data_IF_497440754204
#
_entry.id   IF_497440754204
#
_cell.length_a   1.000
_cell.length_b   1.000
_cell.length_c   1.000
_cell.angle_alpha   90.00
_cell.angle_beta   90.00
_cell.angle_gamma   90.00
#
_symmetry.space_group_name_H-M   'P 1'
#
loop_
_entity.id
_entity.type
_entity.pdbx_description
1 polymer ?
#
# COMPACT_ATOMS: atom_id res chain seq x y z
N UNK A 1 112.05 -2.53 52.86
CA UNK A 1 113.14 -1.88 51.57
C UNK A 1 111.89 -2.03 50.44
N UNK A 2 112.43 -1.23 49.35
CA UNK A 2 111.83 -0.69 48.60
C UNK A 2 110.95 -1.61 47.54
N UNK A 3 109.55 -0.84 47.51
CA UNK A 3 109.04 -1.60 46.35
C UNK A 3 107.55 -0.81 45.53
N UNK A 4 107.82 -0.46 44.75
CA UNK A 4 106.86 0.39 43.96
C UNK A 4 105.66 -0.40 43.02
N UNK A 5 104.77 -0.10 42.47
CA UNK A 5 103.82 -0.90 41.89
C UNK A 5 102.46 -0.03 42.18
N UNK A 6 101.74 0.64 41.09
CA UNK A 6 101.06 0.72 39.29
C UNK A 6 99.86 1.13 39.42
N UNK A 7 99.77 2.07 38.89
CA UNK A 7 98.62 2.70 38.97
C UNK A 7 97.64 1.85 37.99
N UNK A 8 96.15 1.54 37.84
CA UNK A 8 95.21 1.11 36.91
C UNK A 8 94.43 1.53 37.12
N UNK A 9 93.54 2.29 36.22
CA UNK A 9 92.87 2.92 36.15
C UNK A 9 91.97 2.80 34.84
N UNK A 10 90.98 1.82 35.07
CA UNK A 10 89.88 1.23 33.95
C UNK A 10 89.29 2.47 33.15
N UNK A 11 89.36 2.89 31.89
CA UNK A 11 88.41 3.08 31.31
C UNK A 11 87.27 2.19 30.57
N UNK A 12 85.99 3.21 30.75
CA UNK A 12 84.45 2.51 29.89
C UNK A 12 84.45 2.84 28.89
N UNK A 13 84.61 1.88 27.71
CA UNK A 13 83.79 2.08 26.65
C UNK A 13 82.55 2.08 26.43
N UNK A 14 82.06 2.82 25.97
CA UNK A 14 80.78 3.12 25.37
C UNK A 14 80.13 2.48 24.37
N UNK A 15 79.54 1.45 23.87
CA UNK A 15 78.96 1.61 22.87
C UNK A 15 77.55 1.55 22.72
N UNK A 16 77.25 2.55 21.39
CA UNK A 16 76.28 2.90 20.89
C UNK A 16 75.31 2.36 20.10
N UNK A 17 74.33 1.37 20.81
CA UNK A 17 73.55 0.28 19.72
C UNK A 17 72.12 1.12 19.47
N UNK A 18 72.50 1.88 18.65
CA UNK A 18 70.93 2.55 17.39
C UNK A 18 70.13 1.57 17.13
N UNK A 19 69.03 1.64 17.74
CA UNK A 19 68.23 1.05 17.62
C UNK A 19 67.06 2.03 16.51
N UNK A 20 66.69 1.30 15.45
CA UNK A 20 66.18 1.69 14.31
C UNK A 20 64.22 1.28 14.94
N UNK A 21 63.34 1.97 15.58
CA UNK A 21 62.11 1.73 15.79
C UNK A 21 61.60 1.94 14.16
N UNK A 22 61.00 0.78 13.76
CA UNK A 22 60.27 0.60 12.58
C UNK A 22 58.58 0.99 13.28
N UNK A 23 58.41 2.05 13.12
CA UNK A 23 56.61 2.32 13.72
C UNK A 23 55.99 1.67 12.15
N UNK A 24 55.47 0.79 12.04
CA UNK A 24 54.29 0.68 11.68
C UNK A 24 52.93 0.57 11.72
N UNK A 25 52.93 1.99 11.08
CA UNK A 25 51.33 2.54 11.23
C UNK A 25 50.41 1.48 10.67
N UNK A 26 49.90 0.37 11.04
CA UNK A 26 48.50 -0.48 10.51
C UNK A 26 47.41 0.38 10.47
N UNK A 27 46.93 0.80 8.99
CA UNK A 27 46.02 1.75 8.76
C UNK A 27 45.20 0.42 8.65
N UNK A 28 44.22 0.71 9.75
CA UNK A 28 42.93 -0.29 9.82
C UNK A 28 42.28 0.67 8.84
N UNK A 29 41.68 0.05 7.80
CA UNK A 29 41.20 0.66 7.09
C UNK A 29 39.41 -0.03 7.52
N UNK A 30 38.71 1.16 8.10
CA UNK A 30 37.47 0.68 7.94
C UNK A 30 36.77 0.39 6.55
N UNK A 31 36.72 -0.97 6.71
CA UNK A 31 35.35 -1.88 5.39
C UNK A 31 34.51 -1.65 6.10
N UNK A 32 33.75 -0.48 5.59
CA UNK A 32 32.38 -0.25 5.28
C UNK A 32 31.95 -1.05 4.17
N UNK A 33 31.40 -2.21 5.00
CA UNK A 33 30.14 -3.39 4.63
C UNK A 33 28.81 -2.32 4.03
N UNK A 34 29.62 -1.88 3.07
CA UNK A 34 28.00 -1.59 2.23
C UNK A 34 27.10 -2.51 2.35
N UNK A 35 26.04 -1.95 2.87
CA UNK A 35 24.57 -2.62 3.13
C UNK A 35 24.37 -2.86 1.49
N UNK A 36 24.00 -4.52 1.43
CA UNK A 36 24.22 -4.23 -0.18
C UNK A 36 22.41 -3.71 -0.12
N UNK A 37 22.11 -2.89 -1.58
CA UNK A 37 20.73 -2.29 -1.19
C UNK A 37 19.87 -3.88 -1.10
N UNK A 38 19.15 -3.27 -0.51
CA UNK A 38 17.68 -4.20 -0.61
C UNK A 38 16.53 -4.30 -1.86
N UNK A 39 17.36 -5.95 -2.36
CA UNK A 39 17.04 -5.75 -3.51
C UNK A 39 15.88 -5.69 -3.82
N UNK A 40 15.14 -5.16 -4.12
CA UNK A 40 13.72 -4.65 -4.22
C UNK A 40 13.08 -6.14 -4.74
N UNK A 41 12.41 -6.77 -4.09
CA UNK A 41 12.21 -8.11 -4.75
C UNK A 41 10.84 -7.74 -6.08
N UNK A 42 11.14 -8.49 -6.81
CA UNK A 42 10.18 -8.46 -7.87
C UNK A 42 9.27 -9.94 -8.21
N UNK A 43 7.86 -9.31 -8.97
CA UNK A 43 7.24 -10.49 -9.17
C UNK A 43 6.69 -9.65 -10.89
N UNK A 44 6.62 -10.53 -11.99
CA UNK A 44 6.09 -10.28 -13.19
C UNK A 44 4.32 -10.62 -13.25
N UNK A 45 3.58 -9.31 -13.65
CA UNK A 45 2.34 -9.66 -13.86
C UNK A 45 2.33 -10.62 -15.46
N UNK A 46 0.88 -11.39 -14.79
CA UNK A 46 0.83 -12.21 -16.20
C UNK A 46 -0.70 -12.11 -15.93
N UNK A 47 -0.88 -11.70 -17.94
CA UNK A 47 -2.29 -11.63 -17.97
C UNK A 47 -2.73 -13.04 -18.22
N UNK A 48 -4.24 -12.65 -17.47
CA UNK A 48 -5.02 -14.05 -17.67
C UNK A 48 -5.69 -14.31 -18.64
N UNK A 49 -5.57 -15.49 -19.12
CA UNK A 49 -6.28 -16.26 -20.58
C UNK A 49 -7.84 -15.96 -20.37
N UNK A 50 -8.00 -17.01 -19.26
CA UNK A 50 -9.30 -16.72 -18.54
C UNK A 50 -9.57 -16.02 -17.31
N UNK A 51 -10.38 -15.31 -16.51
CA UNK A 51 -10.38 -14.84 -14.99
C UNK A 51 -10.58 -16.13 -14.28
N UNK A 52 -9.64 -16.13 -13.30
CA UNK A 52 -10.31 -17.36 -12.28
C UNK A 52 -11.42 -17.00 -11.67
N UNK A 53 -11.83 -18.54 -11.09
CA UNK A 53 -13.26 -18.44 -10.25
C UNK A 53 -12.60 -18.14 -8.63
N UNK A 54 -13.02 -17.20 -8.06
CA UNK A 54 -12.99 -16.58 -6.73
C UNK A 54 -13.42 -18.04 -5.90
N UNK A 55 -13.69 -19.15 -5.47
CA UNK A 55 -14.29 -19.76 -4.74
C UNK A 55 -12.93 -20.52 -3.61
N UNK A 56 -11.67 -20.03 -3.92
CA UNK A 56 -10.39 -20.15 -2.86
C UNK A 56 -10.09 -21.51 -2.99
N UNK A 57 -10.76 -22.19 -3.95
CA UNK A 57 -9.81 -23.54 -4.29
C UNK A 57 -8.62 -23.37 -5.17
N UNK A 58 -7.34 -23.60 -5.18
CA UNK A 58 -5.96 -23.55 -6.11
C UNK A 58 -5.84 -24.18 -6.91
N UNK A 59 -7.34 -24.56 -8.14
CA UNK A 59 -7.09 -26.08 -8.75
C UNK A 59 -5.65 -25.20 -9.79
N UNK A 60 -4.84 -26.56 -9.99
CA UNK A 60 -3.96 -26.58 -11.09
C UNK A 60 -3.70 -25.40 -12.31
N UNK A 61 -5.03 -25.45 -12.60
CA UNK A 61 -4.86 -25.28 -13.93
C UNK A 61 -4.86 -23.56 -14.41
N UNK A 62 -5.51 -22.98 -13.04
CA UNK A 62 -6.46 -21.44 -12.88
C UNK A 62 -5.01 -20.38 -12.76
N UNK A 63 -3.88 -21.05 -12.05
CA UNK A 63 -2.77 -20.32 -11.77
C UNK A 63 -1.72 -20.60 -12.12
N UNK A 64 -1.52 -21.71 -13.33
CA UNK A 64 -0.12 -22.39 -13.74
C UNK A 64 0.64 -21.33 -14.23
N UNK A 65 -0.05 -20.04 -14.97
CA UNK A 65 0.60 -19.22 -15.58
C UNK A 65 1.46 -18.15 -14.78
N UNK A 66 1.00 -17.60 -13.25
CA UNK A 66 1.78 -17.06 -12.43
C UNK A 66 2.50 -17.83 -11.96
N UNK A 67 3.42 -17.46 -11.81
CA UNK A 67 5.13 -17.69 -10.40
C UNK A 67 4.87 -17.19 -9.38
N UNK A 68 5.23 -18.25 -8.51
CA UNK A 68 4.75 -18.34 -7.06
C UNK A 68 6.22 -17.61 -6.77
N UNK A 69 5.51 -16.42 -5.60
CA UNK A 69 6.39 -15.52 -4.75
C UNK A 69 6.23 -16.45 -3.63
N UNK A 70 7.86 -16.94 -2.94
CA UNK A 70 8.21 -17.30 -1.68
C UNK A 70 8.99 -16.82 -1.09
N UNK A 71 9.50 -17.22 0.40
CA UNK A 71 10.30 -16.63 1.25
C UNK A 71 9.77 -15.49 2.04
N UNK A 72 8.56 -15.35 2.36
CA UNK A 72 8.26 -14.27 3.29
C UNK A 72 9.03 -14.14 4.52
N UNK A 73 9.65 -13.15 5.03
CA UNK A 73 10.56 -12.63 5.85
C UNK A 73 9.58 -12.18 7.44
N UNK A 74 9.92 -12.87 8.42
CA UNK A 74 8.87 -12.45 10.05
C UNK A 74 9.30 -10.76 10.21
N UNK A 75 8.52 -10.21 10.73
CA UNK A 75 7.93 -9.10 11.08
C UNK A 75 8.06 -9.17 12.83
N UNK A 76 7.45 -10.42 13.38
CA UNK A 76 7.67 -10.95 14.57
C UNK A 76 7.13 -12.05 14.04
N UNK A 77 7.47 -12.55 15.55
CA UNK A 77 7.96 -12.75 16.68
C UNK A 77 10.20 -12.56 16.43
N UNK A 78 10.31 -12.70 15.28
CA UNK A 78 11.47 -13.00 15.22
C UNK A 78 11.77 -12.32 13.85
N UNK A 79 11.63 -10.52 14.09
CA UNK A 79 12.26 -9.95 12.99
C UNK A 79 13.22 -10.32 11.77
N UNK A 80 13.54 -10.24 11.00
CA UNK A 80 14.23 -10.90 10.01
C UNK A 80 14.57 -12.29 9.66
N UNK A 81 14.12 -13.09 10.51
CA UNK A 81 14.31 -14.27 10.02
C UNK A 81 13.09 -15.17 8.87
N UNK A 82 13.26 -15.86 8.21
CA UNK A 82 12.33 -17.21 7.54
C UNK A 82 11.33 -17.22 8.05
N UNK A 83 10.07 -17.07 7.25
CA UNK A 83 8.88 -17.57 7.99
C UNK A 83 9.17 -19.02 8.39
N UNK A 84 8.39 -19.46 9.26
CA UNK A 84 8.44 -20.77 9.79
C UNK A 84 7.70 -21.93 8.89
N UNK A 85 6.58 -21.17 8.60
CA UNK A 85 5.72 -21.84 7.60
C UNK A 85 6.06 -21.45 6.08
N UNK A 86 5.92 -22.66 4.94
CA UNK A 86 5.75 -21.87 3.28
C UNK A 86 4.84 -21.37 2.99
N UNK A 87 4.90 -20.12 2.61
CA UNK A 87 3.65 -19.06 1.86
C UNK A 87 4.05 -18.88 0.38
N UNK A 88 2.64 -19.06 -0.32
CA UNK A 88 3.42 -18.90 -1.77
C UNK A 88 1.88 -17.85 -1.90
N UNK A 89 2.19 -17.33 -3.08
CA UNK A 89 1.16 -15.89 -3.69
C UNK A 89 1.88 -15.75 -4.91
N UNK A 90 0.33 -15.20 -5.27
CA UNK A 90 0.47 -15.75 -7.36
C UNK A 90 -0.31 -14.12 -7.64
N UNK A 91 -0.44 -13.74 -8.96
CA UNK A 91 -0.64 -12.52 -8.91
C UNK A 91 -1.09 -12.70 -10.75
N UNK A 92 -2.29 -12.44 -10.91
CA UNK A 92 -2.42 -12.21 -12.51
C UNK A 92 -3.48 -11.15 -12.36
N UNK A 93 -4.15 -10.93 -13.56
CA UNK A 93 -4.42 -9.79 -13.83
C UNK A 93 -4.93 -9.96 -15.09
N UNK A 94 -6.64 -8.71 -15.49
CA UNK A 94 -6.55 -9.05 -16.93
C UNK A 94 -7.04 -7.11 -17.11
N UNK A 95 -8.16 -7.28 -18.22
CA UNK A 95 -7.97 -5.53 -18.90
C UNK A 95 -9.04 -5.14 -17.44
N UNK A 96 -10.08 -5.95 -16.62
CA UNK A 96 -10.70 -5.21 -15.46
C UNK A 96 -10.55 -5.17 -14.13
N UNK A 97 -9.45 -6.50 -13.78
CA UNK A 97 -9.38 -6.77 -12.11
C UNK A 97 -7.81 -7.17 -12.05
N UNK A 98 -7.26 -7.12 -11.38
CA UNK A 98 -6.09 -7.57 -10.47
C UNK A 98 -6.80 -8.82 -9.85
N UNK A 99 -6.23 -10.21 -10.06
CA UNK A 99 -6.11 -10.97 -8.81
C UNK A 99 -4.99 -11.59 -8.34
N UNK A 100 -5.30 -12.04 -7.17
CA UNK A 100 -3.99 -12.56 -6.30
C UNK A 100 -4.74 -13.48 -5.74
N UNK A 101 -3.75 -15.25 -5.34
CA UNK A 101 -4.19 -16.21 -4.62
C UNK A 101 -3.17 -16.54 -4.02
N UNK A 102 -3.35 -17.13 -2.44
CA UNK A 102 -2.08 -17.74 -1.63
C UNK A 102 -2.59 -19.11 -1.36
N UNK A 103 -1.34 -19.69 -1.30
CA UNK A 103 -1.05 -21.33 -1.00
C UNK A 103 -0.50 -20.95 0.31
N UNK A 104 -1.04 -21.14 1.68
CA UNK A 104 -0.83 -20.77 3.01
C UNK A 104 -0.56 -22.59 3.49
N UNK A 105 0.88 -23.12 3.17
CA UNK A 105 1.16 -24.21 3.91
C UNK A 105 0.96 -24.39 5.47
N UNK A 106 0.55 -24.93 6.23
CA UNK A 106 -0.11 -24.82 7.83
C UNK A 106 0.04 -26.37 8.09
N UNK A 107 0.84 -26.76 9.34
CA UNK A 107 1.15 -28.30 9.53
C UNK A 107 -0.36 -28.30 10.56
N UNK A 108 -0.41 -26.92 11.27
CA UNK A 108 -1.16 -26.93 12.67
C UNK A 108 -2.48 -26.84 12.36
N UNK A 109 -4.02 -26.86 13.11
CA UNK A 109 -5.09 -26.51 12.99
C UNK A 109 -5.24 -25.13 12.77
N UNK A 110 -5.61 -24.60 11.74
CA UNK A 110 -6.16 -22.81 11.20
C UNK A 110 -7.28 -22.52 12.67
N UNK A 111 -6.63 -21.30 13.04
CA UNK A 111 -7.39 -20.53 13.74
C UNK A 111 -8.62 -19.54 12.60
N UNK A 112 -9.67 -19.28 12.49
CA UNK A 112 -10.73 -18.48 12.12
C UNK A 112 -11.93 -18.41 12.41
N UNK A 113 -12.38 -16.93 13.07
CA UNK A 113 -12.66 -16.94 13.82
C UNK A 113 -14.37 -15.35 13.56
N UNK A 114 -12.86 -14.05 13.04
CA UNK A 114 -13.41 -13.49 12.83
C UNK A 114 -14.60 -13.55 11.44
N UNK A 115 -16.32 -12.68 11.81
CA UNK A 115 -17.38 -12.82 10.30
C UNK A 115 -17.17 -11.58 9.98
N UNK A 116 -16.84 -10.71 10.87
CA UNK A 116 -17.19 -9.23 10.36
C UNK A 116 -16.48 -8.64 9.63
N UNK A 117 -16.90 -8.48 8.33
CA UNK A 117 -15.92 -7.54 7.29
C UNK A 117 -15.42 -6.16 8.12
N UNK A 118 -14.22 -5.84 8.24
CA UNK A 118 -12.94 -5.07 8.73
C UNK A 118 -12.74 -5.21 9.74
N UNK A 119 -12.85 -6.08 10.42
CA UNK A 119 -12.57 -6.82 11.83
C UNK A 119 -10.99 -6.22 11.71
N UNK A 120 -10.12 -6.42 13.21
CA UNK A 120 -8.92 -6.79 13.14
C UNK A 120 -8.52 -8.01 12.57
N UNK A 121 -8.54 -8.39 11.45
CA UNK A 121 -8.13 -10.02 10.76
C UNK A 121 -6.84 -10.60 10.84
N UNK A 122 -6.19 -9.90 11.49
CA UNK A 122 -4.98 -10.29 11.78
C UNK A 122 -4.90 -11.02 13.38
N UNK A 123 -5.75 -10.83 14.08
CA UNK A 123 -6.13 -11.66 15.22
C UNK A 123 -6.63 -13.20 14.82
N UNK A 124 -7.08 -13.38 13.64
CA UNK A 124 -6.81 -15.15 12.98
C UNK A 124 -5.34 -14.95 12.13
N UNK A 125 -5.61 -16.51 12.11
CA UNK A 125 -5.38 -16.80 10.38
C UNK A 125 -5.54 -16.30 8.83
N UNK A 126 -4.93 -15.23 8.46
CA UNK A 126 -5.20 -14.21 7.84
C UNK A 126 -4.12 -13.81 6.31
N UNK A 127 -3.89 -13.66 5.47
CA UNK A 127 -3.30 -13.06 4.32
C UNK A 127 -3.25 -11.76 4.25
N UNK A 128 -2.93 -10.77 3.45
CA UNK A 128 -2.66 -9.77 2.92
C UNK A 128 -2.24 -9.31 2.16
N UNK A 129 -2.72 -8.30 1.61
CA UNK A 129 -1.75 -8.27 0.04
C UNK A 129 -2.08 -5.85 0.69
N UNK A 130 -0.37 -5.79 -0.07
CA UNK A 130 -0.37 -4.47 0.30
C UNK A 130 0.12 -3.30 -1.54
N UNK A 131 -0.44 -2.46 -1.77
CA UNK A 131 -0.51 -2.54 -3.72
C UNK A 131 -0.36 -0.85 -3.22
N UNK A 132 0.51 -0.48 -4.18
CA UNK A 132 1.13 0.78 -4.50
C UNK A 132 1.09 1.29 -5.82
N UNK A 133 -0.28 1.07 -6.95
CA UNK A 133 -0.73 1.39 -7.66
C UNK A 133 -0.03 2.60 -8.39
N UNK A 134 0.56 4.00 -7.81
CA UNK A 134 1.11 5.03 -8.30
C UNK A 134 2.59 5.10 -8.55
N UNK A 135 2.81 4.08 -7.64
CA UNK A 135 4.21 3.61 -7.77
C UNK A 135 4.87 4.87 -6.77
N UNK A 136 4.36 5.66 -6.25
CA UNK A 136 5.02 7.04 -5.10
C UNK A 136 5.72 6.71 -3.99
N UNK A 137 5.66 5.21 -3.78
CA UNK A 137 6.24 4.65 -2.36
C UNK A 137 5.61 5.17 -1.14
N UNK A 138 4.18 5.48 -1.25
CA UNK A 138 3.58 6.75 -0.21
C UNK A 138 2.44 6.11 0.16
N UNK A 139 1.84 6.02 -1.08
CA UNK A 139 0.53 5.82 -1.04
C UNK A 139 -0.14 4.99 -1.47
N UNK A 140 -1.65 3.96 -0.78
CA UNK A 140 -1.32 2.55 -1.15
C UNK A 140 -3.08 2.05 -0.80
N UNK A 141 -2.76 0.87 -1.19
CA UNK A 141 -4.26 0.10 -0.63
C UNK A 141 -3.97 -0.90 0.46
N UNK A 142 -4.96 -1.66 1.58
CA UNK A 142 -4.35 -2.91 1.97
C UNK A 142 -5.66 -3.65 1.49
N UNK A 143 -5.20 -5.35 1.46
CA UNK A 143 -6.58 -6.03 1.13
C UNK A 143 -6.36 -6.98 2.33
N UNK A 144 -6.97 -7.85 2.87
CA UNK A 144 -6.79 -8.92 4.12
C UNK A 144 -8.10 -9.63 3.82
N UNK A 145 -7.91 -11.22 3.94
CA UNK A 145 -8.70 -12.11 4.19
C UNK A 145 -8.13 -13.19 4.82
N UNK A 146 -8.74 -13.52 5.71
CA UNK A 146 -8.56 -14.65 6.64
C UNK A 146 -9.31 -16.01 6.28
N UNK A 147 -9.16 -17.06 7.14
CA UNK A 147 -9.25 -18.23 6.46
C UNK A 147 -11.15 -19.08 5.99
N UNK A 148 -11.72 -17.74 6.68
CA UNK A 148 -13.18 -17.85 6.56
C UNK A 148 -13.81 -17.37 5.34
N UNK A 149 -12.78 -16.64 4.55
CA UNK A 149 -12.88 -15.34 3.75
C UNK A 149 -13.57 -14.13 4.06
N UNK A 150 -13.36 -14.11 5.53
CA UNK A 150 -14.12 -12.29 6.01
C UNK A 150 -12.58 -11.68 5.78
N UNK A 151 -13.40 -10.16 4.99
CA UNK A 151 -12.38 -9.30 4.50
C UNK A 151 -12.65 -7.98 5.06
N UNK A 152 -10.84 -7.36 4.65
CA UNK A 152 -10.90 -6.40 5.29
C UNK A 152 -10.07 -5.22 4.27
N UNK A 153 -10.63 -4.10 4.43
CA UNK A 153 -9.91 -3.03 3.36
C UNK A 153 -9.89 -1.58 3.82
N UNK A 154 -8.72 -0.88 3.04
CA UNK A 154 -8.40 0.69 3.53
C UNK A 154 -7.29 0.77 2.44
N UNK A 155 -7.38 2.15 2.77
CA UNK A 155 -6.17 2.70 1.91
C UNK A 155 -4.91 3.35 3.07
N UNK A 156 -3.79 3.46 2.83
CA UNK A 156 -2.32 3.65 2.98
C UNK A 156 -1.49 4.88 2.62
N UNK A 157 -1.85 5.75 3.71
CA UNK A 157 -1.37 7.17 3.53
C UNK A 157 0.03 7.54 4.09
N UNK A 158 1.11 7.97 4.00
CA UNK A 158 2.20 8.86 4.38
C UNK A 158 3.40 7.39 4.46
N UNK A 159 3.43 6.78 3.56
CA UNK A 159 4.74 5.67 3.83
C UNK A 159 3.86 4.44 4.92
N UNK A 160 2.98 4.05 5.23
CA UNK A 160 2.35 2.74 6.10
C UNK A 160 2.35 3.81 7.47
N UNK A 161 1.98 5.16 7.72
CA UNK A 161 2.20 5.66 9.29
C UNK A 161 0.04 6.14 9.65
N UNK A 162 -0.40 6.27 8.57
CA UNK A 162 -1.53 6.72 8.49
C UNK A 162 -2.81 5.49 7.67
N UNK A 163 -3.57 4.75 8.23
CA UNK A 163 -4.54 3.50 7.66
C UNK A 163 -5.99 4.55 7.51
N UNK A 164 -6.34 4.34 6.52
CA UNK A 164 -7.59 4.76 6.25
C UNK A 164 -8.90 3.40 6.01
N UNK A 165 -9.09 3.01 7.25
CA UNK A 165 -10.13 1.67 6.94
C UNK A 165 -11.51 2.17 6.83
N UNK A 166 -12.00 3.15 6.23
CA UNK A 166 -13.53 3.91 6.23
C UNK A 166 -13.69 3.53 4.70
N UNK A 167 -12.18 3.43 3.80
CA UNK A 167 -12.76 3.43 2.41
C UNK A 167 -12.81 1.65 1.97
N UNK A 168 -14.08 1.55 1.24
CA UNK A 168 -14.49 -0.04 0.87
C UNK A 168 -14.64 -0.17 -0.87
N UNK A 169 -13.76 -1.33 -1.15
CA UNK A 169 -13.65 -1.24 -2.52
C UNK A 169 -14.51 -2.19 -3.14
N UNK A 170 -15.46 -2.76 -3.92
CA UNK A 170 -16.40 -3.77 -4.16
C UNK A 170 -15.52 -5.24 -4.74
N UNK A 171 -14.58 -5.54 -3.95
CA UNK A 171 -13.77 -6.69 -3.93
C UNK A 171 -14.10 -8.04 -3.53
N UNK A 172 -13.95 -9.08 -4.16
CA UNK A 172 -14.03 -10.55 -3.88
C UNK A 172 -13.00 -11.13 -3.14
N UNK A 173 -13.70 -11.91 -2.34
CA UNK A 173 -12.62 -12.73 -1.79
C UNK A 173 -13.36 -14.38 -1.40
N UNK A 174 -12.29 -15.27 -1.67
CA UNK A 174 -12.80 -16.70 -1.08
C UNK A 174 -11.79 -17.57 -0.03
N UNK A 175 -11.86 -17.95 0.45
CA UNK A 175 -10.64 -18.96 1.02
C UNK A 175 -11.53 -20.54 1.81
N UNK A 176 -10.24 -21.76 1.68
CA UNK A 176 -11.20 -22.69 1.74
C UNK A 176 -9.66 -23.26 2.42
N UNK A 177 -10.03 -23.99 3.54
CA UNK A 177 -9.09 -24.72 4.14
C UNK A 177 -8.92 -26.29 3.67
N UNK A 178 -7.83 -26.87 3.55
CA UNK A 178 -6.92 -27.57 2.65
C UNK A 178 -6.25 -28.44 3.67
N UNK A 179 -6.14 -29.85 2.85
CA UNK A 179 -5.48 -30.56 3.40
C UNK A 179 -3.70 -30.33 4.24
N UNK A 180 -3.15 -29.62 3.16
CA UNK A 180 -1.80 -28.89 3.81
C UNK A 180 -1.64 -27.52 4.16
N UNK A 181 -3.03 -27.10 4.78
CA UNK A 181 -3.45 -26.00 5.42
C UNK A 181 -4.54 -25.02 5.27
N UNK A 182 -4.21 -24.08 3.96
CA UNK A 182 -5.61 -22.97 3.43
C UNK A 182 -4.91 -22.73 2.38
N UNK A 183 -6.23 -21.98 1.40
CA UNK A 183 -5.71 -21.18 0.33
C UNK A 183 -7.06 -20.26 0.43
N UNK A 184 -6.38 -19.01 -0.31
CA UNK A 184 -7.28 -17.87 -0.50
C UNK A 184 -7.11 -17.34 -1.59
N UNK A 185 -8.40 -16.37 -2.24
CA UNK A 185 -8.22 -16.43 -3.94
C UNK A 185 -9.03 -14.64 -3.58
N UNK A 186 -8.47 -13.21 -4.34
CA UNK A 186 -9.17 -12.36 -4.15
C UNK A 186 -9.20 -11.94 -5.78
N UNK A 187 -10.73 -11.17 -5.80
CA UNK A 187 -10.48 -10.54 -6.89
C UNK A 187 -10.76 -8.61 -6.77
N UNK A 188 -9.90 -7.88 -7.31
CA UNK A 188 -10.13 -6.47 -6.99
C UNK A 188 -10.63 -5.99 -8.14
N UNK A 189 -11.63 -4.87 -8.58
CA UNK A 189 -11.68 -4.41 -9.73
C UNK A 189 -10.82 -3.48 -9.61
N UNK A 190 -9.73 -3.03 -11.18
CA UNK A 190 -8.97 -2.12 -11.29
C UNK A 190 -9.32 -0.77 -11.32
N UNK A 191 -11.25 -0.38 -11.12
CA UNK A 191 -11.66 0.20 -10.94
C UNK A 191 -11.55 1.58 -9.45
N UNK A 192 -11.43 0.13 -9.11
CA UNK A 192 -11.12 0.59 -7.02
C UNK A 192 -9.78 1.46 -7.27
N UNK A 193 -9.18 1.43 -8.06
CA UNK A 193 -7.70 1.98 -7.53
C UNK A 193 -7.60 3.44 -8.37
N UNK A 194 -6.48 4.36 -7.96
CA UNK A 194 -6.05 5.83 -8.70
C UNK A 194 -4.89 4.65 -9.67
N UNK A 195 -4.78 4.45 -11.09
CA UNK A 195 -3.33 4.15 -11.34
C UNK A 195 -3.06 4.95 -12.40
N UNK A 196 -1.97 5.08 -13.19
CA UNK A 196 -1.71 5.05 -14.51
C UNK A 196 -2.06 3.93 -15.72
N UNK A 197 -2.70 4.42 -16.86
CA UNK A 197 -2.95 3.53 -17.96
C UNK A 197 -1.72 3.54 -19.08
N UNK A 198 -1.37 2.33 -19.40
CA UNK A 198 -0.12 2.28 -20.05
C UNK A 198 0.55 0.56 -20.57
N UNK A 199 1.55 0.17 -21.08
CA UNK A 199 2.38 -0.96 -21.29
C UNK A 199 3.29 -0.68 -20.15
N UNK A 200 3.67 -1.84 -19.44
CA UNK A 200 4.69 -2.14 -18.95
C UNK A 200 5.22 -1.17 -17.48
N UNK A 201 3.52 -1.01 -16.94
CA UNK A 201 3.23 -0.64 -15.67
C UNK A 201 4.13 -0.78 -14.33
N UNK A 202 4.77 -0.01 -13.35
CA UNK A 202 5.21 -0.66 -12.37
C UNK A 202 4.29 -0.62 -11.46
N UNK A 203 3.93 -1.23 -10.39
CA UNK A 203 3.29 -0.67 -9.20
C UNK A 203 3.83 -1.58 -8.11
N UNK A 204 4.02 -1.19 -7.06
CA UNK A 204 4.52 -1.61 -5.64
C UNK A 204 3.90 -2.74 -4.85
N UNK A 205 4.22 -4.28 -4.78
CA UNK A 205 3.13 -5.07 -4.43
C UNK A 205 4.06 -5.31 -2.89
N UNK A 206 3.06 -6.03 -1.78
CA UNK A 206 4.03 -6.68 -0.60
C UNK A 206 1.99 -7.42 -0.60
N UNK A 207 3.10 -8.78 0.11
CA UNK A 207 2.37 -10.05 0.79
C UNK A 207 2.31 -10.18 2.31
N UNK A 208 1.38 -10.43 3.09
CA UNK A 208 1.59 -10.70 4.55
C UNK A 208 0.83 -11.76 4.88
N UNK A 209 1.45 -12.94 5.84
CA UNK A 209 1.24 -13.67 6.33
C UNK A 209 0.64 -13.68 7.91
N UNK A 210 -0.64 -13.89 8.52
CA UNK A 210 -0.52 -14.00 10.06
C UNK A 210 -1.13 -15.12 10.72
N UNK A 211 -0.47 -15.63 11.34
CA UNK A 211 -0.61 -17.22 11.97
C UNK A 211 -0.99 -16.71 13.81
N UNK A 212 -1.96 -17.10 13.62
CA UNK A 212 -2.70 -16.51 15.44
C UNK A 212 -1.64 -17.03 16.05
N UNK A 213 -2.03 -18.68 16.15
CA UNK A 213 -1.13 -19.38 17.54
C UNK A 213 0.29 -18.98 17.81
N UNK A 214 0.81 -18.65 16.85
CA UNK A 214 2.35 -18.62 17.17
C UNK A 214 2.59 -16.70 16.98
N UNK A 215 2.27 -15.90 16.79
CA UNK A 215 1.92 -14.76 16.72
C UNK A 215 3.07 -14.10 15.86
N UNK A 216 2.84 -15.01 14.70
CA UNK A 216 3.88 -14.74 13.72
C UNK A 216 2.95 -14.16 12.93
N UNK A 217 3.93 -12.45 12.02
CA UNK A 217 3.36 -11.66 10.86
C UNK A 217 4.83 -12.18 10.06
N UNK A 218 4.59 -12.44 8.94
CA UNK A 218 5.94 -12.65 8.00
C UNK A 218 5.57 -11.86 6.84
N UNK A 219 6.21 -11.40 5.79
CA UNK A 219 5.99 -10.32 4.90
C UNK A 219 6.95 -11.07 3.55
N UNK A 220 5.93 -10.65 2.32
CA UNK A 220 7.19 -10.72 1.06
C UNK A 220 8.05 -9.80 1.00
N UNK A 221 8.02 -8.50 1.13
CA UNK A 221 9.56 -7.77 0.98
C UNK A 221 9.75 -7.62 2.26
N UNK A 222 10.09 -8.21 3.32
CA UNK A 222 10.75 -8.06 4.67
C UNK A 222 12.09 -8.09 4.26
N UNK A 223 12.82 -8.08 5.24
CA UNK A 223 11.90 -7.67 6.61
C UNK A 223 11.76 -5.89 6.47
N UNK A 224 10.66 -5.87 7.29
CA UNK A 224 9.61 -4.49 6.96
C UNK A 224 9.94 -4.00 8.24
N UNK A 225 10.09 -2.35 7.63
CA UNK A 225 9.79 -1.02 9.42
C UNK A 225 8.85 -1.46 10.02
N UNK A 226 7.62 -0.75 9.48
CA UNK A 226 6.34 -1.57 9.34
C UNK A 226 5.73 -2.20 8.62
N UNK A 227 4.63 -3.21 9.08
CA UNK A 227 3.88 -3.71 7.95
C UNK A 227 3.25 -3.32 7.15
N UNK A 228 2.89 -1.96 7.10
CA UNK A 228 2.09 -1.30 6.23
C UNK A 228 2.98 -0.24 5.59
N UNK A 229 4.11 -0.44 5.64
CA UNK A 229 5.54 0.50 4.79
C UNK A 229 5.84 -0.32 3.10
N UNK A 230 4.50 0.98 2.56
CA UNK A 230 5.08 1.02 0.77
C UNK A 230 5.79 1.21 0.47
N UNK A 231 7.54 1.86 1.02
CA UNK A 231 8.83 2.03 0.50
C UNK A 231 9.36 1.03 0.65
N UNK A 232 9.28 -0.54 1.19
CA UNK A 232 9.93 -1.34 1.18
C UNK A 232 8.74 -2.59 -0.09
N UNK A 233 7.74 -2.26 -0.28
CA UNK A 233 6.97 -3.03 -0.79
C UNK A 233 8.09 -3.51 -2.28
N UNK A 234 8.04 -4.82 -2.91
CA UNK A 234 8.36 -5.29 -4.04
C UNK A 234 7.85 -4.55 -5.28
N UNK A 235 8.36 -5.16 -6.32
CA UNK A 235 7.42 -4.30 -7.61
C UNK A 235 7.00 -5.31 -8.29
N UNK A 236 5.52 -5.04 -8.96
CA UNK A 236 4.70 -5.60 -9.73
C UNK A 236 5.19 -5.33 -11.16
N UNK A 237 5.34 -6.21 -12.25
CA UNK A 237 6.36 -4.97 -13.50
C UNK A 237 5.79 -6.23 -14.58
N UNK A 238 5.35 -5.63 -15.40
CA UNK A 238 5.09 -5.57 -16.86
C UNK A 238 3.45 -5.47 -16.80
N UNK A 239 2.83 -4.66 -16.16
CA UNK A 239 1.22 -4.11 -16.15
C UNK A 239 1.09 -3.79 -17.66
N UNK A 240 0.37 -4.30 -18.42
CA UNK A 240 -0.49 -3.65 -19.37
C UNK A 240 -1.45 -2.95 -18.53
N UNK A 241 -2.04 -2.36 -18.46
CA UNK A 241 -3.26 -1.53 -17.68
C UNK A 241 -3.98 -0.71 -18.35
N UNK A 242 -5.00 -1.27 -18.89
CA UNK A 242 -5.91 -0.17 -19.84
C UNK A 242 -6.30 1.09 -19.03
N UNK A 243 -6.99 1.98 -19.93
CA UNK A 243 -7.52 3.40 -19.25
C UNK A 243 -8.89 2.94 -18.15
N UNK A 244 -9.01 3.69 -17.23
CA UNK A 244 -9.85 3.39 -15.95
C UNK A 244 -11.21 3.07 -17.11
N UNK A 245 -12.07 2.55 -16.83
CA UNK A 245 -13.38 2.50 -17.61
C UNK A 245 -14.40 3.69 -17.48
N UNK A 246 -14.16 4.24 -15.65
CA UNK A 246 -15.15 5.37 -15.97
C UNK A 246 -14.71 6.34 -16.00
N UNK A 247 -13.88 6.66 -16.73
CA UNK A 247 -13.71 7.90 -17.49
C UNK A 247 -14.47 8.63 -17.91
N UNK A 248 -16.26 8.57 -18.04
CA UNK A 248 -17.34 8.99 -18.32
C UNK A 248 -18.30 8.69 -17.36
N UNK A 249 -18.38 9.49 -17.13
CA UNK A 249 -20.03 9.91 -15.92
C UNK A 249 -20.71 10.47 -16.78
N UNK A 250 -22.16 9.80 -16.69
CA UNK A 250 -23.37 10.46 -16.96
C UNK A 250 -24.38 10.42 -16.45
N UNK A 251 -24.87 11.57 -16.03
CA UNK A 251 -26.10 11.64 -14.74
C UNK A 251 -27.30 12.21 -15.47
N UNK A 252 -28.14 11.72 -16.27
CA UNK A 252 -29.64 12.14 -16.24
C UNK A 252 -30.34 12.33 -15.21
N UNK A 253 -30.76 13.47 -14.88
CA UNK A 253 -32.44 14.24 -14.17
C UNK A 253 -33.33 14.75 -14.47
N UNK A 254 -34.39 14.44 -14.26
CA UNK A 254 -35.66 15.21 -14.22
C UNK A 254 -36.54 15.65 -13.34
N UNK A 255 -36.83 16.76 -12.91
CA UNK A 255 -37.67 17.25 -12.04
C UNK A 255 -39.00 17.83 -12.68
N UNK A 256 -40.09 17.46 -12.11
CA UNK A 256 -41.60 18.32 -11.85
C UNK A 256 -42.05 18.92 -10.43
N UNK A 257 -42.07 20.34 -10.80
CA UNK A 257 -42.82 20.90 -9.99
C UNK A 257 -44.16 21.04 -10.39
N UNK A 258 -45.10 20.65 -9.34
CA UNK A 258 -46.47 20.81 -8.97
C UNK A 258 -46.97 22.35 -7.93
N UNK A 259 -47.47 23.35 -8.22
CA UNK A 259 -48.15 23.65 -7.50
C UNK A 259 -49.40 24.12 -7.76
N UNK A 260 -50.08 24.09 -6.96
CA UNK A 260 -51.80 24.62 -6.69
C UNK A 260 -52.32 25.93 -7.19
N UNK A 261 -53.28 25.59 -8.03
CA UNK A 261 -53.40 26.24 -9.23
C UNK A 261 -52.57 26.59 -10.19
N UNK A 262 -51.49 26.37 -10.61
CA UNK A 262 -50.67 26.48 -11.68
C UNK A 262 -50.49 24.86 -12.66
N UNK A 263 -49.83 25.06 -14.01
CA UNK A 263 -50.27 23.87 -14.53
C UNK A 263 -48.48 23.07 -14.19
N UNK A 264 -48.27 21.93 -14.34
CA UNK A 264 -46.66 21.06 -13.58
C UNK A 264 -45.99 21.89 -15.07
N UNK A 265 -44.78 22.13 -14.04
CA UNK A 265 -43.41 22.57 -14.68
C UNK A 265 -42.62 21.34 -14.70
N UNK A 266 -41.98 20.95 -15.73
CA UNK A 266 -41.34 20.17 -16.17
C UNK A 266 -39.80 20.29 -16.26
N UNK A 267 -38.75 20.00 -15.86
CA UNK A 267 -37.39 20.29 -16.40
C UNK A 267 -36.54 19.26 -16.49
N UNK A 268 -35.40 19.46 -17.42
CA UNK A 268 -34.95 18.03 -17.27
C UNK A 268 -32.93 18.37 -17.82
N UNK A 269 -32.53 17.85 -17.06
CA UNK A 269 -30.68 18.38 -17.38
C UNK A 269 -29.93 17.25 -17.74
N UNK A 270 -28.26 17.27 -18.14
CA UNK A 270 -27.40 16.29 -17.87
C UNK A 270 -25.95 16.45 -17.15
N UNK A 271 -25.86 15.81 -16.43
CA UNK A 271 -24.50 16.17 -15.96
C UNK A 271 -23.75 14.78 -16.16
N UNK A 272 -22.30 15.60 -16.50
CA UNK A 272 -21.78 14.99 -17.45
C UNK A 272 -20.20 14.93 -16.96
N UNK A 273 -19.38 14.03 -16.33
CA UNK A 273 -17.77 14.15 -15.93
C UNK A 273 -16.82 13.06 -16.81
N UNK A 274 -16.19 13.86 -17.07
CA UNK A 274 -15.05 13.26 -18.09
C UNK A 274 -13.61 13.00 -17.32
N UNK A 275 -12.94 12.04 -17.30
CA UNK A 275 -11.73 12.00 -16.21
C UNK A 275 -10.77 12.05 -17.17
N UNK A 276 -9.74 13.00 -17.63
CA UNK A 276 -8.63 13.32 -17.98
C UNK A 276 -7.56 12.09 -18.21
N UNK A 277 -7.08 12.33 -16.34
CA UNK A 277 -6.08 11.85 -15.61
C UNK A 277 -6.66 10.93 -14.73
N UNK A 278 -6.16 10.28 -13.75
CA UNK A 278 -6.46 9.72 -11.97
C UNK A 278 -6.44 10.76 -11.38
N UNK A 279 -6.51 12.05 -11.23
CA UNK A 279 -6.25 13.17 -11.10
C UNK A 279 -6.74 14.54 -11.56
N UNK A 280 -7.19 14.40 -12.62
CA UNK A 280 -8.07 15.71 -13.27
C UNK A 280 -9.16 15.22 -13.89
N UNK A 281 -10.25 15.95 -13.74
CA UNK A 281 -11.55 16.02 -14.43
C UNK A 281 -11.87 16.84 -15.04
N UNK A 282 -12.50 16.93 -16.17
CA UNK A 282 -13.25 17.66 -16.92
C UNK A 282 -14.96 17.36 -16.34
N UNK A 283 -15.49 18.85 -16.37
CA UNK A 283 -17.23 18.64 -15.90
C UNK A 283 -18.08 19.06 -16.91
N UNK A 284 -19.24 18.88 -17.50
CA UNK A 284 -20.16 19.09 -17.89
C UNK A 284 -21.47 19.38 -17.65
N UNK A 285 -22.35 20.47 -17.67
CA UNK A 285 -23.79 20.04 -17.86
C UNK A 285 -24.47 20.86 -18.81
N UNK A 286 -25.86 20.22 -18.79
CA UNK A 286 -26.72 20.42 -20.26
C UNK A 286 -28.24 20.78 -19.43
N UNK A 287 -28.64 22.03 -19.78
CA UNK A 287 -29.70 22.24 -19.07
C UNK A 287 -29.58 22.21 -17.70
N UNK A 288 -28.91 22.51 -16.73
CA UNK A 288 -28.61 22.88 -15.59
C UNK A 288 -29.91 23.46 -14.86
N UNK A 289 -30.73 22.59 -14.01
CA UNK A 289 -31.29 23.38 -12.67
C UNK A 289 -30.45 24.08 -11.68
N UNK A 290 -31.24 25.56 -12.14
CA UNK A 290 -31.00 26.76 -10.90
C UNK A 290 -32.04 27.09 -9.90
N UNK A 291 -33.47 26.19 -10.18
CA UNK A 291 -34.44 26.33 -9.25
C UNK A 291 -34.40 25.54 -7.33
N UNK A 292 -33.60 24.94 -8.07
CA UNK A 292 -32.46 24.02 -6.95
C UNK A 292 -31.22 24.61 -6.06
N UNK A 293 -30.98 26.27 -6.79
CA UNK A 293 -30.27 27.10 -5.32
C UNK A 293 -31.24 27.40 -4.61
N UNK A 294 -31.22 26.50 -3.11
CA UNK A 294 -31.67 26.62 -2.10
C UNK A 294 -32.11 28.53 -2.26
N UNK A 295 -32.90 29.13 -2.25
CA UNK A 295 -33.34 30.47 -2.21
C UNK A 295 -32.65 30.77 -0.76
N UNK A 296 -31.63 31.81 -1.22
CA UNK A 296 -30.48 32.61 0.11
C UNK A 296 -31.81 32.49 1.42
N UNK A 297 -31.84 31.21 2.34
CA UNK A 297 -32.06 31.86 3.43
C UNK A 297 -31.97 32.75 4.31
N UNK A 298 -32.95 34.48 4.02
CA UNK A 298 -32.76 35.55 4.31
C UNK A 298 -32.52 35.30 6.15
N UNK A 299 -31.65 35.34 6.46
CA UNK A 299 -31.01 35.52 7.95
C UNK A 299 -30.77 36.71 8.29
N UNK A 300 -32.03 37.47 8.65
CA UNK A 300 -31.30 38.60 9.26
C UNK A 300 -30.14 38.36 10.46
N UNK A 301 -29.37 38.77 9.90
CA UNK A 301 -27.78 38.73 10.51
C UNK A 301 -27.86 40.14 11.42
N UNK A 302 -27.93 40.24 12.77
CA UNK A 302 -27.71 41.16 13.38
C UNK A 302 -26.68 41.56 14.05
N UNK A 303 -25.76 40.33 13.80
CA UNK A 303 -24.50 40.76 14.17
C UNK A 303 -23.35 41.73 13.22
N UNK A 304 -22.07 42.04 13.53
CA UNK A 304 -20.87 43.08 12.71
C UNK A 304 -20.48 41.66 11.85
N UNK A 305 -20.40 40.57 11.83
CA UNK A 305 -20.14 39.04 10.57
C UNK A 305 -20.36 39.04 9.74
N UNK A 306 -19.83 38.31 8.88
CA UNK A 306 -20.46 38.14 7.68
C UNK A 306 -21.42 36.45 7.82
N UNK A 307 -22.28 36.43 6.97
CA UNK A 307 -23.15 35.14 7.06
C UNK A 307 -22.19 34.58 6.11
N UNK A 308 -21.67 33.19 6.78
CA UNK A 308 -21.10 32.36 5.75
C UNK A 308 -21.91 31.12 5.48
N UNK A 309 -22.68 30.70 3.96
CA UNK A 309 -23.46 29.56 3.67
C UNK A 309 -22.92 28.69 3.17
N UNK A 310 -22.93 27.32 3.78
CA UNK A 310 -22.40 26.47 2.92
C UNK A 310 -22.45 26.12 1.61
N UNK A 311 -21.59 25.88 0.64
CA UNK A 311 -21.39 25.57 -0.52
C UNK A 311 -22.63 24.12 -0.68
N UNK A 312 -23.28 23.64 -1.22
CA UNK A 312 -24.17 22.46 -1.70
C UNK A 312 -24.19 21.86 -2.69
N UNK A 313 -24.28 22.22 -3.99
CA UNK A 313 -24.06 21.98 -5.53
C UNK A 313 -23.29 21.32 -4.93
N UNK A 314 -23.37 19.82 -5.56
CA UNK A 314 -22.02 18.74 -5.43
C UNK A 314 -21.00 18.98 -6.87
N UNK A 315 -20.79 19.56 -7.67
CA UNK A 315 -19.85 19.95 -8.59
C UNK A 315 -18.99 21.35 -7.71
N UNK A 316 -19.34 21.85 -6.55
CA UNK A 316 -18.25 22.51 -5.78
C UNK A 316 -18.00 21.92 -4.31
N UNK A 317 -18.75 20.75 -4.42
CA UNK A 317 -18.32 20.00 -3.00
C UNK A 317 -17.18 19.00 -3.18
N UNK A 318 -16.85 18.17 -4.16
CA UNK A 318 -15.76 17.33 -4.98
C UNK A 318 -14.57 18.49 -4.70
N UNK A 319 -14.23 18.05 -4.22
CA UNK A 319 -12.32 18.65 -4.12
C UNK A 319 -12.32 19.72 -3.01
N UNK A 320 -12.93 20.01 -2.46
CA UNK A 320 -12.83 20.95 -1.30
C UNK A 320 -12.34 20.37 -0.25
N UNK A 321 -11.61 19.09 -0.32
CA UNK A 321 -10.72 18.48 0.15
C UNK A 321 -9.22 19.60 -0.45
N UNK A 322 -9.07 20.05 -1.18
CA UNK A 322 -7.91 20.78 -1.53
C UNK A 322 -7.56 22.02 -0.82
N UNK A 323 -8.80 22.67 -1.01
CA UNK A 323 -9.10 23.94 -0.43
C UNK A 323 -9.67 24.39 1.26
N UNK A 324 -9.12 23.34 1.99
CA UNK A 324 -9.34 23.22 3.54
C UNK A 324 -8.06 23.74 3.78
N UNK A 325 -7.47 25.12 3.92
CA UNK A 325 -6.40 25.13 4.39
C UNK A 325 -6.53 25.32 5.90
N UNK A 326 -5.34 25.19 6.64
CA UNK A 326 -5.52 25.29 7.95
C UNK A 326 -5.86 26.52 8.77
N UNK A 327 -5.96 27.82 7.93
CA UNK A 327 -6.21 29.47 8.36
C UNK A 327 -7.27 29.35 7.29
N UNK A 328 -8.75 30.06 7.74
CA UNK A 328 -8.93 30.78 6.82
C UNK A 328 -8.61 32.21 6.54
N UNK A 329 -8.25 32.26 4.97
CA UNK A 329 -7.59 33.46 4.67
C UNK A 329 -8.96 34.76 4.12
N UNK A 330 -8.96 35.43 4.61
CA UNK A 330 -10.18 36.54 4.47
C UNK A 330 -9.76 37.06 3.33
N UNK A 331 -10.41 37.13 2.42
CA UNK A 331 -9.95 38.28 0.72
C UNK A 331 -10.80 39.32 1.99
N UNK A 332 -10.38 40.77 1.78
CA UNK A 332 -10.92 41.70 2.10
C UNK A 332 -12.34 42.15 0.36
#
# INVERSE_FOLDING_TARGET
MRGRGCQYCRRVAVWAAGTVFLACTATVGAQTTATPPLTSREIVAVQATKPPVIDGEMVEDEWKAAAAVTGFIQYEPRRGEVSDVRTEAFVLYDAGHLYVAFRAWDPEPITAELTQRDADLFLDDAVAIVLDTTFDRRSGYYFITNALGTQADGRIADDGRILESSWDAPWQSAARRTDYGWSAEFSVPLSSFRYAAGKSQIWGINFGRSRRRTLERSFWGGPLDNQWRVSQAGRLTTLDVPPPMDRIQVLPYALTRVQEGMAPHWEAGIDARYALTPTTAVYATLFPDFATIEADQEQINLTRFELSLPEKRQFFLEGQEQFNQRFRTFYS
#
